data_IF_909511798072
#
_entry.id   IF_909511798072
#
_cell.length_a   1.000
_cell.length_b   1.000
_cell.length_c   1.000
_cell.angle_alpha   90.00
_cell.angle_beta   90.00
_cell.angle_gamma   90.00
#
_symmetry.space_group_name_H-M   'P 1'
#
loop_
_entity.id
_entity.type
_entity.pdbx_description
1 polymer ?
#
# COMPACT_ATOMS: atom_id res chain seq x y z
N UNK A 1 -13.86 -14.28 -4.12
CA UNK A 1 -12.66 -13.95 -4.44
C UNK A 1 -11.55 -15.64 -4.68
N UNK A 2 -11.52 -16.12 -3.77
CA UNK A 2 -10.83 -17.18 -4.20
C UNK A 2 -12.29 -18.38 -3.14
N UNK A 3 -13.59 -19.06 -3.47
CA UNK A 3 -13.53 -19.76 -3.36
C UNK A 3 -13.33 -21.26 -3.40
N UNK A 4 -13.63 -21.84 -3.04
CA UNK A 4 -13.21 -23.65 -3.62
C UNK A 4 -11.93 -23.76 -4.22
N UNK A 5 -10.55 -23.43 -3.00
CA UNK A 5 -9.31 -23.97 -4.14
C UNK A 5 -8.37 -24.56 -3.21
N UNK A 6 -7.65 -25.33 -3.88
CA UNK A 6 -6.83 -25.91 -3.01
C UNK A 6 -6.33 -25.65 -1.54
N UNK A 7 -6.47 -26.07 -0.47
CA UNK A 7 -5.97 -25.83 0.66
C UNK A 7 -4.55 -25.51 0.70
N UNK A 8 -3.33 -25.41 -0.46
CA UNK A 8 -2.33 -25.29 -0.22
C UNK A 8 -2.25 -23.73 -0.83
N UNK A 9 -3.12 -22.92 -1.64
CA UNK A 9 -3.15 -22.00 -2.04
C UNK A 9 -3.63 -20.73 -0.78
N UNK A 10 -4.07 -21.26 0.01
CA UNK A 10 -4.63 -20.26 1.32
C UNK A 10 -3.55 -20.58 2.28
N UNK A 11 -2.57 -21.69 2.34
CA UNK A 11 -1.58 -21.55 3.26
C UNK A 11 -0.58 -20.83 2.74
N UNK A 12 -0.21 -20.84 1.19
CA UNK A 12 0.80 -20.22 0.25
C UNK A 12 0.36 -18.76 1.09
N UNK A 13 -1.06 -18.00 0.89
CA UNK A 13 -1.04 -16.85 0.85
C UNK A 13 -1.23 -16.17 2.33
N UNK A 14 -1.41 -17.38 3.51
CA UNK A 14 -1.06 -16.73 5.05
C UNK A 14 0.20 -16.96 5.33
N UNK A 15 1.17 -17.81 4.49
CA UNK A 15 2.51 -17.62 5.00
C UNK A 15 3.18 -16.29 3.51
N UNK A 16 3.07 -16.17 3.18
CA UNK A 16 3.54 -15.11 1.90
C UNK A 16 3.01 -13.60 2.76
N UNK A 17 2.07 -13.41 3.61
CA UNK A 17 1.35 -12.58 4.25
C UNK A 17 2.03 -12.41 5.70
N UNK A 18 2.42 -13.12 5.93
CA UNK A 18 3.04 -13.00 7.31
C UNK A 18 4.43 -12.87 7.40
N UNK A 19 5.50 -13.47 6.20
CA UNK A 19 6.87 -13.46 5.99
C UNK A 19 6.61 -11.64 5.08
N UNK A 20 5.80 -11.48 4.58
CA UNK A 20 6.10 -10.09 4.28
C UNK A 20 5.97 -9.08 5.26
N UNK A 21 5.01 -8.87 5.80
CA UNK A 21 4.68 -8.38 6.86
C UNK A 21 5.86 -8.30 7.75
N UNK A 22 6.75 -9.62 8.20
CA UNK A 22 7.78 -10.01 9.27
C UNK A 22 8.74 -9.04 8.56
N UNK A 23 9.07 -9.26 6.76
CA UNK A 23 10.40 -8.65 5.87
C UNK A 23 9.95 -6.92 6.02
N UNK A 24 8.69 -6.58 5.84
CA UNK A 24 8.58 -4.98 5.63
C UNK A 24 8.76 -4.30 7.59
N UNK A 25 8.62 -5.07 8.03
CA UNK A 25 8.97 -4.12 9.32
C UNK A 25 10.60 -4.17 9.57
N UNK A 26 11.54 -5.41 9.00
CA UNK A 26 12.77 -5.34 9.55
C UNK A 26 13.40 -4.79 7.55
N UNK A 27 13.01 -4.33 6.74
CA UNK A 27 13.55 -3.46 5.65
C UNK A 27 14.16 -1.97 6.17
N UNK A 28 15.08 -1.84 6.12
CA UNK A 28 15.75 -0.35 6.24
C UNK A 28 14.84 0.59 5.74
N UNK A 29 15.31 1.91 6.56
CA UNK A 29 14.09 3.29 5.84
C UNK A 29 15.21 3.60 4.77
N UNK A 30 14.61 3.85 3.85
CA UNK A 30 14.60 4.92 2.83
C UNK A 30 15.46 6.37 2.88
N UNK A 31 15.78 6.59 1.64
CA UNK A 31 16.20 8.51 2.26
C UNK A 31 14.85 9.13 1.62
N UNK A 32 13.99 8.46 0.92
CA UNK A 32 13.05 9.39 0.58
C UNK A 32 11.45 9.21 1.53
N UNK A 33 11.53 8.39 2.64
CA UNK A 33 10.63 8.06 3.55
C UNK A 33 10.93 9.68 4.69
N UNK A 34 11.97 9.84 4.69
CA UNK A 34 11.93 11.06 5.46
C UNK A 34 11.56 12.42 4.67
N UNK A 35 12.13 12.43 3.55
CA UNK A 35 11.12 13.76 2.72
C UNK A 35 9.38 13.37 2.55
N UNK A 36 8.99 12.35 2.27
CA UNK A 36 7.22 12.21 2.61
C UNK A 36 7.05 12.09 3.80
N UNK A 37 7.82 11.98 4.91
CA UNK A 37 6.66 12.42 6.11
C UNK A 37 7.01 14.17 6.56
N UNK A 38 8.33 14.55 6.01
CA UNK A 38 7.61 15.77 6.43
C UNK A 38 7.20 16.54 5.16
N UNK A 39 6.71 16.07 3.95
CA UNK A 39 5.94 16.00 3.33
C UNK A 39 3.85 16.38 3.68
N UNK A 40 4.12 15.03 5.06
CA UNK A 40 3.21 14.81 5.35
C UNK A 40 2.90 16.02 7.09
N UNK A 41 3.80 16.32 7.55
CA UNK A 41 4.19 17.43 9.01
C UNK A 41 3.56 18.54 8.34
N UNK A 42 4.15 19.01 7.23
CA UNK A 42 3.60 20.28 6.32
C UNK A 42 2.78 20.76 6.41
N UNK A 43 1.99 19.72 5.42
CA UNK A 43 0.55 19.83 5.36
C UNK A 43 -0.74 19.25 5.75
N UNK A 44 -0.42 18.86 7.39
CA UNK A 44 -0.79 18.98 8.15
C UNK A 44 -0.93 19.91 8.93
N UNK A 45 0.24 20.28 9.32
CA UNK A 45 0.22 22.03 10.04
C UNK A 45 -0.84 22.86 9.06
N UNK A 46 -0.40 22.59 8.04
CA UNK A 46 -1.04 23.79 6.88
C UNK A 46 -2.61 23.73 7.20
N UNK A 47 -3.02 22.38 7.37
CA UNK A 47 -4.57 22.09 7.12
C UNK A 47 -5.15 22.64 8.30
N UNK A 48 -4.48 22.48 9.64
CA UNK A 48 -4.66 23.00 11.26
C UNK A 48 -4.85 24.58 10.84
N UNK A 49 -3.51 25.31 10.51
CA UNK A 49 -3.25 26.81 10.26
C UNK A 49 -4.89 27.30 9.13
N UNK A 50 -4.97 26.74 8.54
CA UNK A 50 -5.71 26.94 7.33
C UNK A 50 -7.50 27.07 8.41
N UNK A 51 -7.59 26.32 9.16
CA UNK A 51 -8.70 26.09 9.90
C UNK A 51 -9.20 27.17 11.04
N UNK A 52 -7.63 27.26 11.36
CA UNK A 52 -7.43 28.23 12.44
C UNK A 52 -7.61 29.68 12.34
N UNK A 53 -6.71 30.20 11.01
CA UNK A 53 -6.78 31.60 10.85
C UNK A 53 -6.94 31.88 9.44
N UNK A 54 -7.35 31.20 8.61
CA UNK A 54 -7.28 31.07 7.13
C UNK A 54 -6.58 31.31 6.23
N UNK A 55 -5.34 30.90 7.12
CA UNK A 55 -3.87 31.01 6.13
C UNK A 55 -3.37 29.76 6.25
N UNK A 56 -1.89 29.35 5.37
CA UNK A 56 -1.15 28.29 5.40
C UNK A 56 -0.31 28.39 4.38
N UNK A 57 0.64 29.44 5.10
CA UNK A 57 1.94 30.17 4.49
C UNK A 57 3.02 29.03 4.60
N UNK A 58 3.26 28.51 5.40
CA UNK A 58 4.28 27.43 5.96
C UNK A 58 4.04 26.25 4.53
N UNK A 59 3.18 26.32 3.77
CA UNK A 59 3.14 25.20 3.00
C UNK A 59 3.08 25.91 1.44
N UNK A 60 2.84 27.33 1.40
CA UNK A 60 2.89 28.13 0.09
C UNK A 60 4.49 28.30 -0.04
N UNK A 61 5.50 28.48 1.11
CA UNK A 61 6.90 28.63 1.40
C UNK A 61 7.82 27.22 1.15
N UNK A 62 7.42 26.38 1.41
CA UNK A 62 8.00 25.14 1.24
C UNK A 62 8.02 24.52 0.00
N UNK A 63 9.43 23.88 -0.17
CA UNK A 63 10.00 23.72 -1.62
C UNK A 63 9.25 22.69 -2.30
N UNK A 64 8.52 21.74 -1.40
CA UNK A 64 8.12 20.56 -1.64
C UNK A 64 6.48 20.66 -1.75
N UNK A 65 6.20 21.98 -1.74
CA UNK A 65 4.44 21.97 -1.73
C UNK A 65 3.92 21.54 -2.76
N UNK A 66 4.47 20.82 -3.83
CA UNK A 66 3.44 20.48 -4.91
C UNK A 66 2.95 18.54 -4.53
N UNK A 67 3.74 18.38 -3.37
CA UNK A 67 4.21 16.93 -2.93
C UNK A 67 2.87 16.28 -2.48
N UNK A 68 1.49 15.61 -2.93
CA UNK A 68 0.52 15.17 -2.56
C UNK A 68 0.68 14.01 -1.67
N UNK A 69 -0.14 14.26 -0.64
CA UNK A 69 -0.25 13.58 0.58
C UNK A 69 -0.98 12.26 0.86
N UNK A 70 -1.78 11.70 -0.08
CA UNK A 70 -2.73 11.15 -0.34
C UNK A 70 -2.75 9.51 0.26
N UNK A 71 -1.07 8.78 0.01
CA UNK A 71 -0.71 7.45 0.49
C UNK A 71 -1.11 8.30 2.28
N UNK A 72 -0.22 9.14 2.65
CA UNK A 72 -0.24 9.09 4.39
C UNK A 72 -1.65 9.44 4.66
N UNK A 73 -2.66 10.31 4.28
CA UNK A 73 -4.24 9.81 4.81
C UNK A 73 -4.48 8.96 5.17
N UNK A 74 -4.01 7.29 4.45
CA UNK A 74 -4.55 6.31 4.44
C UNK A 74 -3.75 5.70 5.86
N UNK A 75 -2.23 5.61 5.12
CA UNK A 75 -1.55 4.87 6.25
C UNK A 75 -0.94 5.33 7.49
N UNK A 76 -1.37 6.86 8.42
CA UNK A 76 -0.67 7.77 9.20
C UNK A 76 -1.54 7.26 10.70
N UNK A 77 -2.74 6.84 10.18
CA UNK A 77 -3.70 6.29 11.41
C UNK A 77 -3.31 4.84 11.82
N UNK A 78 -2.83 4.07 11.19
CA UNK A 78 -2.14 2.90 10.95
C UNK A 78 -0.70 2.95 11.73
N UNK A 79 0.22 3.97 11.19
CA UNK A 79 1.45 4.28 11.63
C UNK A 79 1.97 4.55 13.34
N UNK A 80 0.32 5.25 13.92
CA UNK A 80 0.31 5.57 15.19
C UNK A 80 -0.17 4.64 15.70
N UNK A 81 -1.16 3.43 15.35
CA UNK A 81 -1.30 2.22 16.26
C UNK A 81 -0.26 1.38 16.16
N UNK A 82 0.66 1.01 15.02
CA UNK A 82 1.77 0.25 14.91
C UNK A 82 3.18 1.14 15.66
N UNK A 83 3.44 2.19 15.38
CA UNK A 83 4.77 2.78 16.43
C UNK A 83 5.42 2.13 17.64
N UNK A 84 4.28 1.84 18.50
CA UNK A 84 4.62 1.50 19.53
C UNK A 84 4.97 -0.12 19.67
N UNK A 85 4.50 -0.80 19.01
CA UNK A 85 5.08 -2.50 18.58
C UNK A 85 6.04 -2.00 17.75
N UNK A 86 6.47 -1.50 17.25
CA UNK A 86 8.02 -1.18 16.27
C UNK A 86 8.86 -0.93 17.16
N UNK A 87 8.61 0.19 17.51
CA UNK A 87 9.66 0.94 18.61
C UNK A 87 10.38 -0.43 19.94
N UNK A 88 9.54 -0.77 20.57
CA UNK A 88 9.73 -2.09 21.47
C UNK A 88 9.97 -3.46 20.87
N UNK A 89 9.90 -3.43 19.40
CA UNK A 89 10.72 -4.67 18.54
C UNK A 89 12.09 -4.12 18.50
N UNK A 90 12.39 -3.34 17.57
CA UNK A 90 13.47 -3.14 16.65
C UNK A 90 14.41 -2.09 18.35
N UNK A 91 14.19 -1.59 18.77
CA UNK A 91 14.61 -1.13 20.05
C UNK A 91 15.10 0.65 19.38
N UNK A 92 13.68 1.15 18.58
CA UNK A 92 13.74 2.31 17.91
C UNK A 92 13.09 3.98 18.48
N UNK A 93 13.85 4.75 17.94
CA UNK A 93 13.31 6.07 18.38
C UNK A 93 11.81 6.33 18.17
N UNK A 94 11.06 7.06 18.20
CA UNK A 94 9.65 7.45 17.98
C UNK A 94 9.54 7.72 16.37
N UNK A 95 10.26 8.60 15.98
CA UNK A 95 10.63 8.97 14.57
C UNK A 95 10.84 7.72 13.58
N UNK A 96 11.80 6.97 13.49
CA UNK A 96 12.07 5.80 13.10
C UNK A 96 10.87 4.59 12.93
N UNK A 97 10.27 4.76 14.28
CA UNK A 97 9.12 3.91 14.31
C UNK A 97 7.96 3.88 13.60
N UNK A 98 7.51 5.05 13.52
CA UNK A 98 6.56 5.54 12.15
C UNK A 98 7.05 5.83 11.15
N UNK A 99 7.99 5.87 10.59
CA UNK A 99 8.57 5.53 9.24
C UNK A 99 8.27 4.08 9.01
N UNK A 100 9.02 2.91 9.42
CA UNK A 100 8.97 1.80 9.65
C UNK A 100 7.47 1.13 9.59
N UNK A 101 6.59 1.87 10.46
CA UNK A 101 5.26 1.15 10.53
C UNK A 101 4.65 1.25 9.32
N UNK A 102 4.86 2.44 8.34
CA UNK A 102 4.19 2.66 6.97
C UNK A 102 4.51 1.72 6.07
N UNK A 103 5.44 0.78 6.01
CA UNK A 103 6.14 -0.50 5.35
C UNK A 103 4.89 -1.48 5.12
N UNK A 104 4.27 -1.74 6.65
CA UNK A 104 3.47 -2.91 6.86
C UNK A 104 2.12 -2.45 6.13
N UNK A 105 1.71 -1.23 5.78
CA UNK A 105 0.79 -0.69 5.49
C UNK A 105 0.80 -0.86 3.79
N UNK A 106 2.03 -0.16 3.39
CA UNK A 106 2.40 -0.63 2.07
C UNK A 106 2.31 -2.24 1.40
N UNK A 107 3.30 -2.79 2.62
CA UNK A 107 3.06 -4.26 2.01
C UNK A 107 1.39 -4.39 1.76
N UNK A 108 1.03 -4.66 3.12
CA UNK A 108 -0.79 -4.96 3.06
C UNK A 108 -1.38 -4.46 2.02
N UNK A 109 -1.14 -3.21 1.26
CA UNK A 109 -2.02 -2.89 -0.02
C UNK A 109 -1.53 -3.33 -1.44
N UNK A 110 -0.29 -3.84 -1.23
CA UNK A 110 0.50 -4.41 -2.05
C UNK A 110 -0.25 -5.98 -2.23
N UNK A 111 -0.22 -6.44 -1.04
CA UNK A 111 -0.67 -7.87 -0.64
C UNK A 111 -2.18 -7.81 -1.12
N UNK A 112 -3.32 -7.13 -1.03
CA UNK A 112 -4.60 -7.07 -0.95
C UNK A 112 -4.77 -6.57 -2.84
N UNK A 113 -3.79 -6.13 -3.30
CA UNK A 113 -4.29 -5.76 -4.95
C UNK A 113 -3.84 -7.11 -6.01
N UNK A 114 -3.41 -7.88 -5.49
CA UNK A 114 -3.17 -9.16 -5.83
C UNK A 114 -4.30 -9.81 -6.00
N UNK A 115 -5.35 -9.94 -5.12
CA UNK A 115 -6.70 -10.58 -5.00
C UNK A 115 -7.40 -9.91 -6.20
N UNK A 116 -7.38 -8.71 -6.18
CA UNK A 116 -7.75 -7.76 -7.93
C UNK A 116 -7.46 -8.19 -9.18
N UNK A 117 -5.90 -8.30 -9.02
CA UNK A 117 -5.02 -8.95 -10.25
C UNK A 117 -5.30 -9.95 -10.75
N UNK A 118 -5.71 -10.94 -9.80
CA UNK A 118 -5.75 -12.38 -9.75
C UNK A 118 -7.24 -12.56 -10.44
N UNK A 119 -7.87 -11.84 -9.89
CA UNK A 119 -9.73 -11.34 -10.38
C UNK A 119 -10.04 -10.83 -11.92
N UNK A 120 -9.20 -10.21 -12.25
CA UNK A 120 -8.97 -9.43 -13.31
C UNK A 120 -8.37 -10.95 -14.61
N UNK A 121 -7.44 -11.29 -14.17
CA UNK A 121 -6.88 -12.55 -14.79
C UNK A 121 -8.07 -13.54 -14.85
N UNK A 122 -8.83 -14.00 -13.99
CA UNK A 122 -10.13 -14.47 -14.28
C UNK A 122 -11.02 -14.31 -15.06
N UNK A 123 -11.01 -12.97 -15.03
CA UNK A 123 -12.12 -12.32 -16.11
C UNK A 123 -11.86 -12.27 -17.40
N UNK A 124 -9.96 -12.20 -17.69
CA UNK A 124 -9.62 -12.00 -19.63
C UNK A 124 -9.44 -13.35 -19.92
N UNK A 125 -9.37 -14.26 -18.94
CA UNK A 125 -8.61 -15.93 -19.53
C UNK A 125 -9.23 -16.75 -18.89
N UNK A 126 -10.74 -16.50 -18.26
CA UNK A 126 -11.21 -17.86 -17.92
C UNK A 126 -10.61 -18.90 -16.91
N UNK A 127 -9.77 -19.08 -17.34
CA UNK A 127 -8.85 -20.50 -16.37
C UNK A 127 -8.46 -20.16 -15.16
N UNK A 128 -8.68 -20.91 -14.45
CA UNK A 128 -8.40 -20.86 -13.25
C UNK A 128 -7.12 -21.20 -12.56
N UNK A 129 -6.33 -22.10 -13.11
CA UNK A 129 -5.04 -22.39 -13.05
C UNK A 129 -3.79 -20.95 -13.49
N UNK A 130 -4.28 -20.77 -14.84
CA UNK A 130 -3.41 -19.56 -15.37
C UNK A 130 -3.73 -18.39 -14.10
N UNK A 131 -4.93 -17.91 -13.67
CA UNK A 131 -5.07 -16.92 -12.94
C UNK A 131 -3.99 -17.20 -11.53
N UNK A 132 -4.04 -18.26 -11.44
CA UNK A 132 -3.44 -18.45 -10.06
C UNK A 132 -1.68 -18.30 -10.15
N UNK A 133 -1.38 -18.80 -11.42
CA UNK A 133 -0.19 -18.97 -11.40
C UNK A 133 0.62 -17.50 -11.95
N UNK A 134 -0.45 -16.64 -12.15
CA UNK A 134 -0.15 -15.38 -12.54
C UNK A 134 -0.09 -14.34 -11.58
N UNK A 135 -0.83 -14.75 -10.27
CA UNK A 135 -0.72 -14.33 -9.12
C UNK A 135 0.68 -14.31 -7.82
N UNK A 136 0.95 -15.63 -8.56
CA UNK A 136 2.22 -16.04 -7.90
C UNK A 136 3.56 -15.20 -8.30
N UNK A 137 3.13 -15.26 -9.64
CA UNK A 137 4.25 -14.45 -10.54
C UNK A 137 4.17 -13.16 -10.11
N UNK A 138 3.11 -12.40 -9.64
CA UNK A 138 2.65 -11.41 -9.45
C UNK A 138 3.58 -10.85 -7.80
N UNK A 139 2.97 -11.96 -7.25
CA UNK A 139 3.49 -11.85 -5.62
C UNK A 139 4.91 -12.04 -5.96
N UNK A 140 5.72 -13.17 -6.22
CA UNK A 140 7.35 -13.39 -6.41
C UNK A 140 8.07 -12.79 -7.21
N UNK A 141 7.59 -11.73 -8.26
CA UNK A 141 8.44 -11.03 -8.97
C UNK A 141 9.12 -10.20 -8.24
N UNK A 142 10.81 -10.12 -8.06
CA UNK A 142 11.64 -9.69 -7.22
C UNK A 142 11.55 -8.19 -6.87
N UNK A 143 11.28 -7.71 -8.25
CA UNK A 143 11.23 -5.90 -7.94
C UNK A 143 10.24 -5.52 -7.43
N UNK A 144 8.86 -6.47 -7.79
CA UNK A 144 7.53 -5.86 -7.36
C UNK A 144 8.01 -6.50 -5.45
N UNK A 145 8.05 -7.53 -5.28
CA UNK A 145 8.36 -8.08 -3.98
C UNK A 145 9.13 -6.92 -2.91
N UNK A 146 10.38 -6.30 -3.58
CA UNK A 146 10.80 -6.01 -3.06
C UNK A 146 10.70 -4.69 -2.71
N UNK A 147 10.38 -3.36 -3.63
CA UNK A 147 9.46 -2.35 -3.24
C UNK A 147 8.41 -2.43 -2.19
N UNK A 148 7.40 -3.45 -2.50
CA UNK A 148 6.18 -3.83 -1.38
C UNK A 148 6.55 -3.82 -0.24
N UNK A 149 8.21 -3.88 0.49
CA UNK A 149 8.67 -3.85 2.00
C UNK A 149 8.75 -2.52 2.12
N UNK A 150 8.56 -1.29 1.68
CA UNK A 150 9.28 -0.06 1.60
C UNK A 150 8.45 1.02 0.53
N UNK A 151 8.37 1.65 -0.38
CA UNK A 151 8.39 1.98 -1.13
C UNK A 151 7.08 3.07 -1.05
N UNK A 152 6.35 3.87 -0.56
CA UNK A 152 5.08 4.57 -0.26
C UNK A 152 4.41 5.36 -0.99
N UNK A 153 5.19 5.21 -2.60
CA UNK A 153 4.24 6.16 -3.87
C UNK A 153 4.28 5.23 -4.75
N UNK A 154 5.03 4.34 -5.15
CA UNK A 154 4.76 3.31 -6.68
C UNK A 154 3.97 2.16 -6.47
N UNK A 155 4.19 1.43 -5.24
CA UNK A 155 3.64 0.36 -4.49
C UNK A 155 1.93 0.77 -4.31
N UNK A 156 1.59 1.85 -3.50
CA UNK A 156 0.28 2.13 -3.27
C UNK A 156 -0.46 2.74 -4.53
N UNK A 157 0.25 3.38 -5.51
CA UNK A 157 -0.29 3.69 -6.47
C UNK A 157 -0.89 2.40 -7.22
N UNK A 158 0.32 1.67 -7.70
CA UNK A 158 0.03 0.41 -8.60
C UNK A 158 -1.48 -0.22 -8.23
N UNK A 159 -1.39 -0.67 -6.78
CA UNK A 159 -1.60 -1.41 -6.01
C UNK A 159 -3.37 -1.07 -5.99
N UNK A 160 -3.58 0.53 -5.93
CA UNK A 160 -5.00 1.10 -6.02
C UNK A 160 -4.96 1.26 -7.71
N UNK A 161 -4.04 1.27 -8.84
CA UNK A 161 -4.50 1.32 -10.15
C UNK A 161 -5.32 -0.17 -10.29
N UNK A 162 -4.90 -1.44 -9.75
CA UNK A 162 -4.72 -2.38 -9.95
C UNK A 162 -6.59 -2.73 -9.41
N UNK A 163 -6.56 -2.34 -8.46
CA UNK A 163 -8.10 -2.61 -7.81
C UNK A 163 -9.11 -1.56 -8.71
N UNK A 164 -8.62 -0.44 -9.12
CA UNK A 164 -9.43 0.79 -9.66
C UNK A 164 -10.11 0.08 -11.26
N UNK A 165 -8.87 -0.62 -12.06
CA UNK A 165 -9.22 -1.45 -13.38
C UNK A 165 -10.42 -2.80 -12.95
N UNK A 166 -10.01 -3.36 -11.95
CA UNK A 166 -10.75 -4.22 -11.56
C UNK A 166 -12.36 -3.96 -11.88
N UNK A 167 -12.62 -2.83 -11.00
CA UNK A 167 -13.81 -2.27 -10.93
C UNK A 167 -14.12 -1.80 -12.10
N UNK A 168 -13.52 -1.01 -12.80
CA UNK A 168 -13.37 -1.00 -14.35
C UNK A 168 -14.20 -1.50 -15.08
N UNK A 169 -13.57 -3.03 -15.32
CA UNK A 169 -14.37 -4.04 -16.40
C UNK A 169 -15.45 -4.49 -15.89
N UNK A 170 -15.31 -4.82 -14.04
CA UNK A 170 -16.64 -5.00 -13.48
C UNK A 170 -18.01 -3.94 -14.40
N UNK A 171 -17.63 -2.61 -14.00
CA UNK A 171 -18.48 -1.62 -14.60
C UNK A 171 -18.97 -2.00 -16.06
N UNK A 172 -18.15 -2.18 -17.20
CA UNK A 172 -18.10 -2.57 -18.30
C UNK A 172 -18.69 -3.45 -18.53
N UNK A 173 -18.66 -5.06 -17.94
CA UNK A 173 -19.35 -5.93 -17.92
C UNK A 173 -20.96 -6.42 -17.62
N UNK A 174 -20.78 -5.18 -16.79
CA UNK A 174 -22.57 -4.59 -16.70
C UNK A 174 -23.31 -4.44 -17.27
N UNK A 175 -22.82 -3.41 -17.69
CA UNK A 175 -23.47 -2.29 -18.90
C UNK A 175 -23.29 -3.25 -19.83
N UNK A 176 -22.63 -3.74 -20.61
CA UNK A 176 -23.05 -4.76 -21.87
C UNK A 176 -23.86 -5.91 -20.93
N UNK A 177 -24.44 -5.98 -20.34
CA UNK A 177 -25.33 -7.31 -19.97
C UNK A 177 -26.84 -6.89 -19.88
N UNK A 178 -27.11 -5.36 -19.86
CA UNK A 178 -27.99 -5.13 -19.81
C UNK A 178 -28.63 -4.25 -21.16
N UNK A 179 -27.64 -4.69 -22.19
CA UNK A 179 -28.04 -4.43 -23.58
C UNK A 179 -28.32 -5.66 -24.48
#
# INVERSE_FOLDING_TARGET
MLKNYNPFVYLFLLIYFCVGIYLSINTGISHDEYHEQLNWEINLKSIKDFFLTGTYQDLIEYKDRYHGIGFNIISQPFQLILKDLISNYLDLGEYGSILISKHVIVFTIFFISGFFFYSICRILFEDKKFSIISLFIFYLYPYLFGHAHFNPKDIPFLSFWIINTYFLIKIFKNIKKKE
#
